data_IF_636821799850
#
_entry.id   IF_636821799850
#
_cell.length_a   1.000
_cell.length_b   1.000
_cell.length_c   1.000
_cell.angle_alpha   90.00
_cell.angle_beta   90.00
_cell.angle_gamma   90.00
#
_symmetry.space_group_name_H-M   'P 1'
#
loop_
_entity.id
_entity.type
_entity.pdbx_description
1 polymer ?
#
# COMPACT_ATOMS: atom_id res chain seq x y z
N UNK A 1 22.94 0.12 -14.15
CA UNK A 1 21.99 0.27 -13.56
C UNK A 1 21.99 0.05 -12.42
N UNK A 2 21.30 0.99 -11.59
CA UNK A 2 21.43 1.34 -10.29
C UNK A 2 20.46 0.97 -9.55
N UNK A 3 21.37 -0.57 -8.73
CA UNK A 3 20.14 -0.91 -7.85
C UNK A 3 20.33 0.09 -6.28
N UNK A 4 19.16 0.43 -6.43
CA UNK A 4 19.18 1.10 -5.23
C UNK A 4 18.35 0.53 -4.16
N UNK A 5 19.86 -0.34 -3.19
CA UNK A 5 18.87 -0.90 -2.24
C UNK A 5 18.05 0.01 -1.47
N UNK A 6 17.03 -0.02 -1.27
CA UNK A 6 16.03 0.04 -0.35
C UNK A 6 15.93 -1.20 0.53
N UNK A 7 16.69 -1.07 1.82
CA UNK A 7 16.28 -2.25 2.39
C UNK A 7 14.68 -2.43 2.61
N UNK A 8 14.08 -3.49 1.32
CA UNK A 8 12.67 -3.79 1.78
C UNK A 8 12.51 -4.36 3.21
N UNK A 9 12.19 -3.77 4.28
CA UNK A 9 11.09 -4.73 5.38
C UNK A 9 10.83 -6.02 5.03
N UNK A 10 11.24 -6.81 4.95
CA UNK A 10 10.99 -8.27 4.09
C UNK A 10 10.37 -9.12 5.58
N UNK A 11 9.59 -9.43 6.14
CA UNK A 11 9.42 -10.44 7.49
C UNK A 11 9.74 -11.51 6.90
N UNK A 12 11.19 -11.82 7.57
CA UNK A 12 11.89 -12.96 7.54
C UNK A 12 11.30 -14.54 7.83
N UNK A 13 10.00 -14.76 8.08
CA UNK A 13 9.57 -15.76 8.45
C UNK A 13 8.79 -16.62 6.27
N UNK A 14 8.41 -15.31 5.54
CA UNK A 14 7.54 -15.97 4.12
C UNK A 14 8.22 -15.05 2.56
N UNK A 15 9.17 -15.16 2.27
CA UNK A 15 9.70 -13.91 1.87
C UNK A 15 8.88 -12.76 1.30
N UNK A 16 7.89 -12.27 1.89
CA UNK A 16 7.14 -11.10 1.41
C UNK A 16 7.84 -9.98 2.28
N UNK A 17 7.86 -8.98 0.93
CA UNK A 17 7.86 -7.62 1.69
C UNK A 17 6.96 -7.12 1.17
N UNK A 18 6.45 -5.80 1.99
CA UNK A 18 5.21 -4.57 1.66
C UNK A 18 5.96 -3.47 1.43
N UNK A 19 4.91 -2.88 0.98
CA UNK A 19 5.47 -1.40 0.42
C UNK A 19 4.60 -0.42 1.02
N UNK A 20 4.41 0.48 1.36
CA UNK A 20 3.45 1.51 1.35
C UNK A 20 2.80 1.92 0.20
N UNK A 21 1.91 1.88 -0.32
CA UNK A 21 1.17 2.82 -1.44
C UNK A 21 0.30 3.61 -1.15
N UNK A 22 -0.46 4.71 -2.01
CA UNK A 22 -1.11 6.16 -1.50
C UNK A 22 -2.18 5.99 -0.95
N UNK A 23 -2.75 4.88 -1.21
CA UNK A 23 -3.96 4.07 -0.85
C UNK A 23 -4.53 4.39 0.73
N UNK A 24 -5.86 5.06 1.34
CA UNK A 24 -5.76 5.01 2.33
C UNK A 24 -7.45 4.93 2.79
N UNK A 25 -8.09 4.98 4.15
CA UNK A 25 -9.46 5.08 4.31
C UNK A 25 -9.24 5.68 5.68
N UNK A 26 -8.39 6.39 6.13
CA UNK A 26 -8.48 7.30 7.09
C UNK A 26 -9.90 8.24 7.57
N UNK A 27 -10.15 8.47 6.79
CA UNK A 27 -11.39 9.60 6.80
C UNK A 27 -13.13 8.69 7.00
N UNK A 28 -12.83 8.21 6.82
CA UNK A 28 -14.39 7.03 6.63
C UNK A 28 -13.89 5.78 5.91
N UNK A 29 -13.96 4.90 7.12
CA UNK A 29 -13.91 3.55 7.53
C UNK A 29 -14.10 2.67 5.96
N UNK A 30 -13.55 1.82 5.60
CA UNK A 30 -14.54 0.81 4.04
C UNK A 30 -14.73 2.02 2.49
N UNK A 31 -14.22 3.39 2.82
CA UNK A 31 -13.93 3.84 1.80
C UNK A 31 -12.93 4.60 1.44
N UNK A 32 -12.29 4.00 0.73
CA UNK A 32 -10.02 4.04 0.02
C UNK A 32 -10.30 5.02 -1.03
N UNK A 33 -9.55 5.84 -0.08
CA UNK A 33 -9.20 6.96 -1.68
C UNK A 33 -7.24 7.02 -1.48
N UNK A 34 -7.26 7.64 -2.86
CA UNK A 34 -5.71 7.66 -2.89
C UNK A 34 -5.37 9.33 -2.83
N UNK A 35 -4.65 9.09 -1.57
CA UNK A 35 -3.81 10.74 -1.09
C UNK A 35 -3.12 11.82 -1.86
N UNK A 36 -3.20 11.31 -3.14
CA UNK A 36 -2.77 11.97 -4.35
C UNK A 36 -3.84 13.21 -4.40
N UNK A 37 -5.09 12.68 -4.73
CA UNK A 37 -6.31 13.27 -5.13
C UNK A 37 -7.56 13.17 -4.62
N UNK A 38 -7.60 12.36 -3.34
CA UNK A 38 -8.65 11.91 -2.61
C UNK A 38 -9.62 11.22 -3.46
N UNK A 39 -9.57 10.12 -4.55
CA UNK A 39 -10.85 9.82 -5.36
C UNK A 39 -10.23 8.39 -4.90
N UNK A 40 -11.44 7.52 -4.88
CA UNK A 40 -11.62 6.25 -4.97
C UNK A 40 -10.66 5.78 -6.16
N UNK A 41 -10.19 3.86 -5.56
CA UNK A 41 -9.70 3.73 -6.92
C UNK A 41 -10.84 3.42 -8.02
N UNK A 42 -10.14 3.18 -9.01
CA UNK A 42 -11.08 2.72 -10.25
C UNK A 42 -10.55 1.51 -10.07
N UNK A 43 -9.43 0.67 -9.64
CA UNK A 43 -9.38 -0.59 -9.91
C UNK A 43 -8.58 -1.29 -7.89
N UNK A 44 -9.23 -2.11 -7.63
CA UNK A 44 -9.07 -3.04 -6.42
C UNK A 44 -8.22 -4.24 -6.64
N UNK A 45 -7.12 -4.00 -5.99
CA UNK A 45 -6.32 -5.75 -6.08
C UNK A 45 -6.35 -5.96 -4.50
N UNK A 46 -6.67 -6.74 -4.13
CA UNK A 46 -7.07 -6.89 -2.08
C UNK A 46 -6.64 -8.60 -2.62
N UNK A 47 -5.79 -8.49 -1.75
CA UNK A 47 -5.36 -9.83 -1.24
C UNK A 47 -6.82 -10.82 -0.80
N UNK A 48 -6.45 -12.04 -0.94
CA UNK A 48 -7.93 -12.95 -0.35
C UNK A 48 -8.22 -12.57 0.82
N UNK A 49 -9.37 -12.36 1.21
CA UNK A 49 -9.61 -12.33 2.70
C UNK A 49 -10.17 -10.65 3.06
N UNK A 50 -9.00 -9.65 2.30
CA UNK A 50 -8.79 -8.11 2.29
C UNK A 50 -9.83 -7.56 1.67
N UNK A 51 -9.68 -5.88 2.22
CA UNK A 51 -9.36 -5.89 3.28
C UNK A 51 -10.31 -6.44 4.81
N UNK A 52 -9.65 -7.14 5.50
CA UNK A 52 -10.07 -7.89 7.06
C UNK A 52 -10.21 -7.21 8.04
N UNK A 53 -9.80 -6.12 8.74
CA UNK A 53 -9.94 -4.61 9.10
C UNK A 53 -10.71 -4.22 8.95
N UNK A 54 -11.90 -3.93 9.72
CA UNK A 54 -13.16 -2.92 10.26
C UNK A 54 -12.70 -2.15 10.89
N UNK A 55 -11.05 -1.50 11.74
CA UNK A 55 -10.88 -1.30 13.20
C UNK A 55 -10.18 -0.20 12.71
N UNK A 56 -10.44 1.51 13.00
CA UNK A 56 -10.22 2.72 12.79
C UNK A 56 -8.12 2.32 12.86
N UNK A 57 -7.22 1.31 12.82
CA UNK A 57 -6.20 1.09 13.45
C UNK A 57 -5.14 0.89 12.30
N UNK A 58 -6.00 0.73 10.89
CA UNK A 58 -5.38 0.11 9.98
C UNK A 58 -5.53 0.19 8.42
N UNK A 59 -6.02 1.57 8.24
CA UNK A 59 -6.48 2.49 7.53
C UNK A 59 -5.43 2.89 5.99
N UNK A 60 -4.60 2.01 6.39
CA UNK A 60 -3.56 2.28 5.39
C UNK A 60 -3.32 1.19 4.15
N UNK A 61 -3.02 1.24 3.38
CA UNK A 61 -3.00 0.24 2.17
C UNK A 61 -0.90 -0.38 1.92
N UNK A 62 -0.82 -1.59 2.19
CA UNK A 62 0.19 -2.00 1.47
C UNK A 62 0.10 -2.71 0.49
N UNK A 63 1.38 -3.23 -0.74
CA UNK A 63 1.26 -3.93 -1.92
C UNK A 63 2.10 -4.59 -1.20
N UNK A 64 1.69 -6.18 -1.33
CA UNK A 64 2.36 -7.53 -0.80
C UNK A 64 4.13 -8.68 -2.19
N UNK A 65 4.98 -8.00 -1.84
CA UNK A 65 5.34 -8.48 -3.04
C UNK A 65 5.41 -9.98 -2.69
N UNK A 66 5.77 -11.05 -3.89
CA UNK A 66 5.97 -10.84 -5.67
C UNK A 66 4.33 -10.64 -5.63
N UNK A 67 3.59 -10.47 -5.27
CA UNK A 67 2.45 -10.76 -5.99
C UNK A 67 1.15 -9.53 -6.13
N UNK A 68 2.07 -8.65 -5.84
CA UNK A 68 1.29 -7.14 -6.19
C UNK A 68 0.10 -6.69 -5.15
N UNK A 69 -0.97 -8.03 -4.71
CA UNK A 69 -1.69 -7.80 -3.98
C UNK A 69 -1.98 -6.98 -3.04
N UNK A 70 -2.92 -6.24 -2.37
CA UNK A 70 -3.61 -5.20 -1.60
C UNK A 70 -3.77 -5.72 -0.07
N UNK A 71 -3.32 -5.28 1.03
CA UNK A 71 -3.86 -5.26 2.34
C UNK A 71 -3.78 -4.07 2.97
N UNK A 72 -5.03 -4.05 3.59
CA UNK A 72 -5.29 -2.66 4.59
C UNK A 72 -4.05 -3.15 5.85
N UNK A 73 -3.23 -2.37 6.47
CA UNK A 73 -2.28 -2.04 7.85
C UNK A 73 -1.92 -1.06 8.26
N UNK A 74 -1.62 -1.33 9.44
CA UNK A 74 -1.51 -0.39 10.37
C UNK A 74 -0.54 0.69 9.88
N UNK A 75 -1.05 2.16 9.61
CA UNK A 75 -0.61 3.01 8.92
C UNK A 75 1.16 4.21 10.57
N UNK A 76 1.11 3.37 11.02
CA UNK A 76 2.32 3.79 11.69
C UNK A 76 3.31 2.37 11.61
N UNK A 77 3.45 2.05 10.92
CA UNK A 77 4.33 0.70 10.77
C UNK A 77 5.68 1.15 9.71
N UNK A 78 7.12 0.62 9.83
CA UNK A 78 7.95 1.20 9.56
C UNK A 78 8.48 0.56 8.54
N UNK A 79 7.75 0.44 7.01
CA UNK A 79 7.97 0.11 6.01
C UNK A 79 8.11 0.83 4.76
N UNK A 80 8.91 0.63 4.01
CA UNK A 80 9.62 1.30 2.86
C UNK A 80 8.39 1.83 1.39
N UNK A 81 8.07 2.63 1.30
CA UNK A 81 7.02 3.23 0.28
C UNK A 81 7.38 3.21 -0.91
N UNK A 82 6.54 3.04 -2.22
CA UNK A 82 6.17 3.27 -3.36
C UNK A 82 5.69 4.77 -3.93
N UNK A 83 6.20 5.81 -4.80
CA UNK A 83 5.59 6.82 -4.93
C UNK A 83 5.77 6.91 -6.82
N UNK A 84 4.24 7.59 -6.88
CA UNK A 84 4.63 7.99 -8.62
C UNK A 84 4.46 9.20 -8.76
N UNK A 85 4.95 9.54 -9.86
CA UNK A 85 5.26 10.89 -10.36
C UNK A 85 4.72 11.19 -11.83
N UNK A 86 3.94 12.25 -12.42
CA UNK A 86 3.45 12.49 -13.63
C UNK A 86 4.71 12.46 -14.70
N UNK A 87 4.58 11.24 -15.76
CA UNK A 87 5.84 11.63 -16.44
C UNK A 87 5.18 13.19 -17.45
N UNK A 88 6.20 13.74 -17.40
CA UNK A 88 6.27 15.40 -18.18
C UNK A 88 6.94 14.75 -19.99
N UNK A 89 5.42 15.06 -20.68
CA UNK A 89 5.94 14.83 -21.98
C UNK A 89 6.41 16.30 -22.37
N UNK A 90 8.16 15.98 -22.91
CA UNK A 90 8.47 17.65 -23.85
C UNK A 90 7.82 17.59 -24.99
#
# INVERSE_FOLDING_TARGET
MIILFLKAQCFDSWFQCVFWIGGNDLDNEGSFVWSSDNKAPDFYNWAPVEPNSYTDYDDCIVVIYPWGAWADFGCTAKVPFLCKKAQFSL
#
